data_IF_649937221133
#
_entry.id   IF_649937221133
#
_cell.length_a   1.000
_cell.length_b   1.000
_cell.length_c   1.000
_cell.angle_alpha   90.00
_cell.angle_beta   90.00
_cell.angle_gamma   90.00
#
_symmetry.space_group_name_H-M   'P 1'
#
loop_
_entity.id
_entity.type
_entity.pdbx_description
1 polymer ?
#
# COMPACT_ATOMS: atom_id res chain seq x y z
N UNK A 1 -9.66 -6.19 -9.35
CA UNK A 1 -9.53 -4.87 -10.18
C UNK A 1 -9.90 -4.96 -11.62
N UNK A 2 -11.15 -4.52 -12.81
CA UNK A 2 -11.05 -4.20 -13.73
C UNK A 2 -11.14 -2.95 -14.81
N UNK A 3 -9.79 -3.08 -15.59
CA UNK A 3 -10.06 -2.05 -16.47
C UNK A 3 -10.91 -2.62 -17.57
N UNK A 4 -11.45 -1.79 -18.29
CA UNK A 4 -12.45 -2.27 -19.54
C UNK A 4 -12.61 -3.66 -20.66
N UNK A 5 -11.81 -4.67 -20.24
CA UNK A 5 -11.45 -5.65 -20.49
C UNK A 5 -9.86 -6.67 -19.62
N UNK A 6 -9.79 -5.98 -18.70
CA UNK A 6 -8.87 -7.31 -18.07
C UNK A 6 -8.69 -7.10 -16.57
N UNK A 7 -8.34 -8.42 -15.77
CA UNK A 7 -8.00 -7.83 -14.63
C UNK A 7 -6.65 -7.95 -14.32
N UNK A 8 -6.50 -6.69 -13.34
CA UNK A 8 -5.53 -6.41 -13.01
C UNK A 8 -5.28 -6.42 -11.35
N UNK A 9 -4.11 -6.96 -10.84
CA UNK A 9 -3.78 -7.35 -9.42
C UNK A 9 -3.21 -6.06 -8.70
N UNK A 10 -3.36 -5.91 -7.50
CA UNK A 10 -3.00 -4.66 -6.98
C UNK A 10 -2.04 -5.41 -5.88
N UNK A 11 -0.50 -5.26 -5.63
CA UNK A 11 0.17 -5.92 -4.68
C UNK A 11 0.76 -4.58 -4.02
N UNK A 12 0.37 -5.09 -2.65
CA UNK A 12 0.43 -3.50 -2.14
C UNK A 12 1.22 -3.95 -0.23
N UNK A 13 2.07 -3.29 -0.53
CA UNK A 13 2.92 -3.26 1.50
C UNK A 13 1.84 -2.37 2.55
N UNK A 14 1.71 -2.63 3.17
CA UNK A 14 1.45 -2.38 4.33
C UNK A 14 2.48 -2.50 5.73
N UNK A 15 2.44 -1.48 6.33
CA UNK A 15 3.57 -1.47 7.68
C UNK A 15 2.92 -1.41 8.76
N UNK A 16 3.33 -1.70 10.31
CA UNK A 16 2.51 -2.11 11.35
C UNK A 16 1.94 -0.88 11.64
N UNK A 17 1.95 0.35 11.50
CA UNK A 17 0.83 1.51 11.45
C UNK A 17 -0.17 1.07 10.67
N UNK A 18 -0.64 0.81 9.38
CA UNK A 18 -1.57 0.71 8.73
C UNK A 18 -0.83 1.50 7.08
N UNK A 19 0.08 2.13 7.53
CA UNK A 19 0.68 3.18 6.22
C UNK A 19 0.40 2.05 5.30
N UNK A 20 1.02 2.81 3.76
CA UNK A 20 0.91 1.98 2.40
C UNK A 20 2.42 2.55 2.20
N UNK A 21 3.23 2.41 2.11
CA UNK A 21 4.75 2.46 1.74
C UNK A 21 5.00 2.32 0.40
N UNK A 22 4.14 1.26 -0.15
CA UNK A 22 4.25 1.15 -1.70
C UNK A 22 3.29 0.18 -2.49
N UNK A 23 2.99 0.03 -3.70
CA UNK A 23 1.94 -0.68 -4.23
C UNK A 23 2.21 -0.37 -5.48
N UNK A 24 1.55 -1.88 -5.84
CA UNK A 24 1.76 -1.69 -7.68
C UNK A 24 1.18 -2.47 -8.60
N UNK A 25 0.13 -2.15 -9.39
CA UNK A 25 -0.51 -2.87 -10.72
C UNK A 25 0.40 -3.83 -11.48
N UNK A 26 -0.40 -4.98 -11.78
CA UNK A 26 0.34 -6.03 -12.49
C UNK A 26 -0.81 -6.96 -13.06
N UNK A 27 -0.41 -7.48 -14.04
CA UNK A 27 -1.69 -8.46 -15.08
C UNK A 27 -1.16 -9.54 -14.57
N UNK A 28 0.00 -9.98 -14.05
CA UNK A 28 -0.32 -11.40 -13.43
C UNK A 28 0.49 -11.45 -11.87
N UNK A 29 -0.29 -12.51 -10.94
CA UNK A 29 -0.10 -12.76 -9.74
C UNK A 29 0.81 -14.19 -9.84
N UNK A 30 2.15 -13.23 -10.21
CA UNK A 30 3.71 -14.00 -10.10
C UNK A 30 4.94 -13.63 -9.35
N UNK A 31 5.89 -14.51 -8.92
CA UNK A 31 7.37 -14.45 -8.49
C UNK A 31 7.65 -13.45 -8.60
N UNK A 32 7.18 -12.54 -10.23
CA UNK A 32 8.01 -11.86 -10.83
C UNK A 32 7.24 -10.10 -10.47
N UNK A 33 6.39 -10.56 -10.35
CA UNK A 33 5.66 -9.12 -9.06
C UNK A 33 5.60 -9.15 -7.73
N UNK A 34 5.65 -10.19 -7.63
CA UNK A 34 6.09 -10.06 -5.84
C UNK A 34 7.63 -9.61 -5.72
N UNK A 35 8.75 -9.80 -6.49
CA UNK A 35 9.89 -9.41 -6.58
C UNK A 35 9.70 -8.09 -6.99
N UNK A 36 9.48 -7.02 -7.74
CA UNK A 36 9.25 -6.13 -8.54
C UNK A 36 8.79 -5.59 -7.32
N UNK A 37 7.68 -5.51 -6.50
CA UNK A 37 7.10 -4.77 -5.11
C UNK A 37 8.31 -4.55 -3.95
N UNK A 38 8.66 -6.16 -4.00
CA UNK A 38 9.98 -5.71 -3.20
C UNK A 38 11.19 -5.16 -3.58
N UNK A 39 11.42 -5.15 -4.38
CA UNK A 39 12.68 -4.22 -5.23
C UNK A 39 12.10 -2.74 -4.73
N UNK A 40 10.93 -2.83 -4.87
CA UNK A 40 10.72 -0.50 -5.08
C UNK A 40 11.05 -0.69 -3.44
N UNK A 41 10.47 -1.53 -2.28
CA UNK A 41 10.10 -1.33 -0.76
C UNK A 41 11.77 -0.71 -0.22
N UNK A 42 12.43 -2.26 -0.72
CA UNK A 42 13.68 -2.18 -0.72
C UNK A 42 14.97 -0.90 -0.81
N UNK A 43 14.44 -0.10 -2.04
CA UNK A 43 15.41 1.41 -2.84
C UNK A 43 14.23 2.44 -1.64
N UNK A 44 13.30 2.02 -1.61
CA UNK A 44 12.18 3.23 -0.91
C UNK A 44 13.02 3.22 0.69
N UNK A 45 13.27 2.16 1.39
CA UNK A 45 13.23 2.14 3.03
C UNK A 45 14.46 1.73 3.18
N UNK A 46 15.46 1.45 2.53
CA UNK A 46 17.42 0.86 2.43
C UNK A 46 17.47 -0.07 3.20
N UNK A 47 16.47 -0.73 3.37
CA UNK A 47 16.86 -1.90 4.28
C UNK A 47 15.55 -3.19 4.21
N UNK A 48 15.64 -4.03 4.31
CA UNK A 48 14.51 -5.40 4.74
C UNK A 48 13.82 -5.08 6.08
N UNK A 49 12.43 -4.97 5.64
CA UNK A 49 11.83 -4.93 6.79
C UNK A 49 11.92 -6.56 7.92
N UNK A 50 11.78 -6.20 8.82
CA UNK A 50 11.65 -7.84 9.72
C UNK A 50 10.88 -6.96 11.17
N UNK A 51 9.58 -7.91 11.02
CA UNK A 51 9.28 -9.10 10.55
C UNK A 51 8.14 -8.88 8.63
N UNK A 52 8.63 -10.14 8.21
CA UNK A 52 7.95 -9.72 6.67
C UNK A 52 6.33 -10.47 6.66
N UNK A 53 5.09 -10.15 6.73
CA UNK A 53 4.13 -10.23 6.65
C UNK A 53 3.78 -10.59 5.20
N UNK A 54 3.46 -11.51 4.83
CA UNK A 54 2.68 -12.01 3.17
C UNK A 54 1.70 -12.19 3.50
N UNK A 55 0.66 -12.40 2.22
CA UNK A 55 -0.39 -13.41 2.22
C UNK A 55 0.29 -14.70 1.84
N UNK A 56 -1.19 -15.20 1.76
CA UNK A 56 -0.92 -17.24 1.75
C UNK A 56 -0.30 -17.32 0.48
N UNK A 57 0.52 -16.07 -0.24
CA UNK A 57 0.60 -16.14 -2.07
C UNK A 57 1.98 -16.94 -2.01
N UNK A 58 2.16 -17.81 -2.82
CA UNK A 58 3.07 -18.96 -2.98
C UNK A 58 4.07 -18.21 -3.95
N UNK A 59 3.74 -16.84 -4.55
CA UNK A 59 4.54 -16.32 -5.06
C UNK A 59 5.77 -15.25 -4.24
N UNK A 60 5.24 -15.05 -3.07
CA UNK A 60 6.07 -14.13 -1.97
C UNK A 60 7.02 -15.46 -1.20
N UNK A 61 6.50 -16.34 -0.81
CA UNK A 61 7.73 -17.66 -0.52
C UNK A 61 8.45 -17.71 -1.45
N UNK A 62 8.25 -18.21 -2.70
CA UNK A 62 9.24 -17.93 -3.74
C UNK A 62 10.16 -16.93 -4.28
N UNK A 63 9.92 -15.86 -3.80
CA UNK A 63 10.39 -14.38 -4.12
C UNK A 63 11.93 -14.10 -2.89
N UNK A 64 11.37 -14.49 -1.83
CA UNK A 64 11.46 -14.13 -0.77
C UNK A 64 13.17 -14.79 -0.02
N UNK A 65 13.66 -15.88 -0.53
CA UNK A 65 15.14 -16.34 -0.24
C UNK A 65 15.90 -15.99 -1.16
N UNK A 66 15.18 -15.05 -2.20
CA UNK A 66 16.18 -14.35 -3.24
C UNK A 66 16.61 -13.23 -2.79
N UNK A 67 15.90 -12.50 -1.90
CA UNK A 67 16.12 -10.94 -1.44
C UNK A 67 16.34 -10.98 -0.04
N UNK A 68 16.24 -11.67 0.76
CA UNK A 68 16.09 -11.94 2.51
C UNK A 68 16.38 -12.99 2.97
N UNK A 69 17.58 -13.90 2.60
CA UNK A 69 17.60 -15.02 3.34
C UNK A 69 16.92 -15.58 4.71
N UNK A 70 18.04 -14.23 5.55
CA UNK A 70 18.12 -13.98 6.93
C UNK A 70 16.36 -13.71 7.54
N UNK A 71 15.49 -13.64 6.84
CA UNK A 71 14.55 -12.84 7.44
C UNK A 71 13.27 -13.63 7.48
N UNK A 72 12.83 -13.92 8.97
CA UNK A 72 11.57 -14.99 9.12
C UNK A 72 10.30 -14.45 8.52
N UNK A 73 9.72 -15.51 7.68
CA UNK A 73 8.96 -15.27 6.75
C UNK A 73 7.46 -16.26 7.67
N UNK A 74 6.97 -14.85 7.91
CA UNK A 74 5.34 -15.70 8.71
C UNK A 74 4.07 -15.16 8.21
N UNK A 75 3.46 -16.37 8.28
CA UNK A 75 1.90 -16.50 7.42
C UNK A 75 0.95 -15.77 8.89
N UNK A 76 0.39 -15.40 9.00
CA UNK A 76 -0.74 -14.87 9.90
C UNK A 76 -1.73 -14.63 9.29
N UNK A 77 -2.83 -15.13 9.35
CA UNK A 77 -4.32 -14.99 9.11
C UNK A 77 -4.83 -13.70 9.45
N UNK A 78 -5.02 -13.40 10.74
CA UNK A 78 -4.73 -12.29 11.11
C UNK A 78 -4.55 -11.09 11.04
N UNK A 79 -3.37 -10.98 11.04
CA UNK A 79 -2.36 -9.74 10.08
C UNK A 79 -3.41 -9.77 8.43
N UNK A 80 -3.20 -10.02 8.09
CA UNK A 80 -4.31 -9.83 6.35
C UNK A 80 -5.22 -9.52 6.25
N UNK A 81 -6.40 -9.37 7.56
CA UNK A 81 -7.10 -8.20 7.41
C UNK A 81 -7.03 -7.08 7.65
N UNK A 82 -5.46 -6.18 8.12
CA UNK A 82 -5.36 -4.99 8.00
C UNK A 82 -4.89 -4.96 6.55
N UNK A 83 -4.10 -5.62 5.59
CA UNK A 83 -4.51 -5.39 4.76
C UNK A 83 -5.18 -5.63 3.51
N UNK A 84 -6.22 -6.04 4.06
CA UNK A 84 -7.49 -6.14 3.77
C UNK A 84 -8.55 -4.90 3.76
N UNK A 85 -8.32 -4.76 4.94
CA UNK A 85 -9.06 -3.55 5.54
C UNK A 85 -7.98 -2.23 4.49
N UNK A 86 -7.32 -2.28 4.45
CA UNK A 86 -6.63 -1.15 4.00
C UNK A 86 -7.33 -0.88 2.36
N UNK A 87 -7.76 -1.61 1.96
CA UNK A 87 -8.35 -1.42 0.35
C UNK A 87 -9.68 -1.14 0.36
N UNK A 88 -11.03 -1.43 1.15
CA UNK A 88 -11.91 -1.34 1.08
C UNK A 88 -12.28 0.39 1.36
N UNK A 89 -11.74 1.72 1.64
CA UNK A 89 -11.74 2.66 0.68
C UNK A 89 -11.33 2.98 -0.30
N UNK A 90 -10.55 2.29 -0.97
CA UNK A 90 -10.43 2.56 -2.10
C UNK A 90 -11.20 1.89 -3.14
N UNK A 91 -11.65 0.56 -2.86
CA UNK A 91 -12.60 -0.50 -3.88
C UNK A 91 -13.96 0.66 -3.89
N UNK A 92 -14.49 1.21 -2.68
CA UNK A 92 -15.30 1.97 -2.63
C UNK A 92 -15.15 3.50 -3.47
N UNK A 93 -14.35 4.10 -3.24
CA UNK A 93 -13.67 5.37 -4.37
C UNK A 93 -13.94 4.90 -5.64
N UNK A 94 -13.30 3.70 -6.53
CA UNK A 94 -13.09 3.12 -7.85
C UNK A 94 -14.48 2.61 -7.90
N UNK A 95 -15.57 2.11 -7.10
CA UNK A 95 -16.55 1.64 -7.33
C UNK A 95 -17.63 3.44 -7.74
N UNK A 96 -17.36 4.31 -7.02
CA UNK A 96 -17.96 5.40 -7.05
C UNK A 96 -17.24 6.14 -8.33
N UNK A 97 -15.90 5.92 -8.78
CA UNK A 97 -15.60 6.80 -10.11
C UNK A 97 -16.04 5.90 -11.26
N UNK A 98 -17.22 4.64 -11.06
CA UNK A 98 -16.99 3.96 -12.10
C UNK A 98 -16.11 3.34 -13.28
N UNK A 99 -15.06 2.57 -12.13
CA UNK A 99 -13.83 2.05 -13.08
C UNK A 99 -12.76 3.03 -13.61
N UNK A 100 -11.51 2.50 -13.91
CA UNK A 100 -10.62 3.01 -14.93
C UNK A 100 -10.65 2.65 -16.32
N UNK A 101 -10.53 3.48 -17.57
CA UNK A 101 -10.48 3.03 -18.73
C UNK A 101 -8.84 2.59 -18.84
N UNK A 102 -7.78 3.16 -18.54
CA UNK A 102 -6.52 2.87 -18.67
C UNK A 102 -5.45 2.63 -17.61
N UNK A 103 -4.78 1.07 -17.83
CA UNK A 103 -4.28 1.09 -16.48
C UNK A 103 -3.54 1.95 -15.57
N UNK A 104 -2.65 2.74 -17.12
CA UNK A 104 -1.79 3.87 -16.20
C UNK A 104 -2.47 4.94 -14.70
N UNK A 105 -3.65 5.20 -15.44
CA UNK A 105 -4.60 6.20 -14.97
C UNK A 105 -4.81 5.31 -13.53
N UNK A 106 -4.89 3.94 -13.65
CA UNK A 106 -5.21 3.60 -12.56
C UNK A 106 -4.10 3.56 -11.53
N UNK A 107 -3.09 3.02 -11.82
CA UNK A 107 -1.97 3.26 -11.13
C UNK A 107 -1.44 4.92 -10.40
N UNK A 108 -1.90 5.72 -11.13
CA UNK A 108 -1.37 7.16 -10.60
C UNK A 108 -2.69 7.59 -9.83
N UNK A 109 -3.56 7.23 -9.83
CA UNK A 109 -4.68 7.93 -8.66
C UNK A 109 -4.66 6.90 -7.70
N UNK A 110 -4.30 5.13 -7.66
CA UNK A 110 -3.47 4.31 -6.38
C UNK A 110 -2.93 5.17 -5.49
N UNK A 111 -2.01 5.39 -6.15
CA UNK A 111 -0.09 6.30 -5.38
C UNK A 111 -1.17 7.38 -4.83
N UNK A 112 -1.07 8.26 -5.70
CA UNK A 112 -1.98 9.51 -4.80
C UNK A 112 -2.94 9.09 -3.70
N UNK A 113 -3.69 8.35 -3.77
CA UNK A 113 -4.92 7.94 -3.06
C UNK A 113 -4.21 7.54 -1.91
N UNK A 114 -3.28 6.74 -1.83
CA UNK A 114 -2.38 6.26 -0.86
C UNK A 114 -1.71 7.31 -0.23
N UNK A 115 -0.70 8.03 -0.41
CA UNK A 115 0.31 9.13 -0.67
C UNK A 115 -0.57 9.58 0.24
N UNK A 116 -1.99 10.36 -0.31
CA UNK A 116 -3.08 11.35 0.44
C UNK A 116 -3.46 10.88 1.97
N UNK A 117 -3.53 9.45 1.61
CA UNK A 117 -4.27 8.74 2.87
C UNK A 117 -2.96 8.73 4.17
N UNK A 118 -2.28 8.26 3.76
CA UNK A 118 -0.71 8.16 4.81
C UNK A 118 -0.67 9.42 5.26
N UNK A 119 -0.73 10.17 4.82
CA UNK A 119 -0.30 11.84 5.36
C UNK A 119 -1.25 11.86 6.07
N UNK A 120 -2.47 12.02 6.44
CA UNK A 120 -3.63 12.10 7.34
C UNK A 120 -3.88 10.61 8.34
N UNK A 121 -3.29 9.95 8.27
CA UNK A 121 -2.76 8.64 8.80
C UNK A 121 -2.07 8.73 10.03
N UNK A 122 -2.70 8.45 11.25
CA UNK A 122 -2.11 9.12 12.61
C UNK A 122 -1.26 7.49 12.80
N UNK A 123 0.10 7.04 13.52
CA UNK A 123 0.25 5.86 14.22
C UNK A 123 -0.81 5.54 15.01
N UNK A 124 -0.64 3.91 15.18
CA UNK A 124 -1.87 2.97 15.68
C UNK A 124 -1.40 3.30 17.31
N UNK A 125 -0.21 3.49 17.57
CA UNK A 125 0.36 3.84 18.99
C UNK A 125 0.02 5.12 19.72
N UNK A 126 -0.11 6.08 18.62
CA UNK A 126 -0.38 7.58 19.33
C UNK A 126 -1.76 7.99 18.92
N UNK A 127 -2.99 7.31 18.66
CA UNK A 127 -4.26 7.10 18.54
C UNK A 127 -5.35 7.90 19.71
N UNK A 128 -4.61 9.14 20.44
CA UNK A 128 -5.76 9.42 21.26
C UNK A 128 -6.54 10.62 20.08
N UNK A 129 -7.88 11.24 20.76
CA UNK A 129 -8.97 11.67 20.07
C UNK A 129 -8.13 13.28 19.99
N UNK A 130 -7.11 13.65 20.65
CA UNK A 130 -6.75 15.34 21.00
C UNK A 130 -5.05 15.14 19.54
N UNK A 131 -4.76 14.12 19.81
CA UNK A 131 -3.30 13.39 18.55
C UNK A 131 -3.77 13.27 17.31
N UNK A 132 -4.93 12.83 17.07
CA UNK A 132 -5.52 12.42 15.80
C UNK A 132 -5.94 14.11 15.21
N UNK A 133 -6.70 14.61 15.86
CA UNK A 133 -7.37 16.33 15.66
C UNK A 133 -6.07 17.09 15.20
N UNK A 134 -5.51 17.16 16.02
CA UNK A 134 -3.97 18.09 16.22
C UNK A 134 -3.14 18.03 14.78
N UNK A 135 -3.07 15.92 14.56
CA UNK A 135 -2.11 15.83 13.14
C UNK A 135 -2.80 16.19 11.96
N UNK A 136 -4.14 15.98 11.65
CA UNK A 136 -4.98 16.10 10.92
C UNK A 136 -4.75 17.88 10.37
N UNK A 137 -5.00 18.86 11.47
CA UNK A 137 -5.24 20.24 11.17
C UNK A 137 -3.47 20.66 10.57
N UNK A 138 -2.22 19.79 11.34
CA UNK A 138 -1.01 20.42 10.78
C UNK A 138 -1.03 19.55 9.31
N UNK A 139 -1.08 18.56 9.18
CA UNK A 139 -1.20 18.12 7.70
C UNK A 139 -2.57 19.35 7.02
N UNK A 140 -3.61 19.96 7.17
CA UNK A 140 -4.07 20.24 6.32
C UNK A 140 -3.38 21.66 5.66
N UNK A 141 -2.94 22.31 7.14
CA UNK A 141 -1.98 23.46 6.35
C UNK A 141 -1.27 23.17 5.48
N UNK A 142 -0.28 21.98 5.76
CA UNK A 142 0.67 21.59 4.96
C UNK A 142 0.50 21.26 3.56
N UNK A 143 -0.55 20.97 3.43
CA UNK A 143 -1.46 20.52 2.30
C UNK A 143 -1.93 21.85 1.43
N UNK A 144 -2.42 22.63 2.53
CA UNK A 144 -2.82 24.19 2.13
C UNK A 144 -1.53 24.14 0.68
N UNK A 145 -0.46 24.78 1.84
CA UNK A 145 0.86 25.45 1.24
C UNK A 145 1.71 24.94 0.12
N UNK A 146 1.51 23.48 -0.21
CA UNK A 146 1.66 23.04 -0.81
C UNK A 146 0.47 22.66 -2.34
N UNK A 147 -0.48 23.15 -2.00
CA UNK A 147 -1.71 23.71 -3.14
C UNK A 147 -1.56 24.57 -3.32
N UNK A 148 -0.94 25.61 -2.90
CA UNK A 148 -1.35 27.16 -3.00
C UNK A 148 0.23 27.35 -3.77
N UNK A 149 1.06 26.43 -3.78
CA UNK A 149 2.54 26.67 -4.79
C UNK A 149 2.57 25.87 -5.85
N UNK A 150 1.50 25.23 -6.49
CA UNK A 150 1.44 24.53 -7.51
C UNK A 150 0.76 24.95 -8.60
#
# INVERSE_FOLDING_TARGET
MRSSSRTLWLWRGVDQDGLVPDEILQRKRDKRAAKRLLRHLMKQHGRVPKPFLADKLRSFGAAMPEFAPSVEHRYYKRLNSRSGNSLLPFEKRERAMQGYWLWGNLQRFISIYSASRNCFSVPARRRSVLTIRQHRLETFDVWNVVACAA
#
